data_IF_342916044594
#
_entry.id   IF_342916044594
#
_cell.length_a   1.000
_cell.length_b   1.000
_cell.length_c   1.000
_cell.angle_alpha   90.00
_cell.angle_beta   90.00
_cell.angle_gamma   90.00
#
_symmetry.space_group_name_H-M   'P 1'
#
loop_
_entity.id
_entity.type
_entity.pdbx_description
1 polymer ?
#
# COMPACT_ATOMS: atom_id res chain seq x y z
N UNK A 1 -2.52 -11.95 47.83
CA UNK A 1 -3.43 -12.75 46.58
C UNK A 1 -3.49 -12.30 45.33
N UNK A 2 -2.69 -13.04 44.73
CA UNK A 2 -2.91 -12.50 42.53
C UNK A 2 -4.45 -13.08 42.24
N UNK A 3 -4.77 -11.65 41.90
CA UNK A 3 -6.01 -11.81 41.19
C UNK A 3 -5.96 -13.03 40.18
N UNK A 4 -7.32 -12.99 39.49
CA UNK A 4 -7.46 -13.68 38.29
C UNK A 4 -6.54 -13.74 36.99
N UNK A 5 -5.75 -14.85 36.52
CA UNK A 5 -5.50 -14.44 35.31
C UNK A 5 -6.57 -14.94 34.47
N UNK A 6 -6.34 -13.59 33.62
CA UNK A 6 -7.56 -13.36 32.74
C UNK A 6 -6.55 -14.16 31.18
N UNK A 7 -7.62 -15.29 30.90
CA UNK A 7 -6.95 -15.83 29.71
C UNK A 7 -7.19 -15.32 28.55
N UNK A 8 -6.69 -14.07 28.65
CA UNK A 8 -6.88 -12.94 26.81
C UNK A 8 -7.05 -13.92 25.97
N UNK A 9 -7.82 -14.15 25.19
CA UNK A 9 -7.90 -14.80 23.92
C UNK A 9 -7.01 -13.58 23.13
N UNK A 10 -6.13 -14.16 22.12
CA UNK A 10 -5.51 -13.46 20.98
C UNK A 10 -6.00 -12.61 20.42
N UNK A 11 -7.16 -12.34 20.03
CA UNK A 11 -8.26 -11.42 19.75
C UNK A 11 -8.49 -10.28 20.87
N UNK A 12 -8.92 -10.73 21.75
CA UNK A 12 -8.90 -9.33 22.73
C UNK A 12 -7.45 -8.85 23.34
N UNK A 13 -6.92 -9.12 22.46
CA UNK A 13 -5.74 -8.73 22.86
C UNK A 13 -5.06 -7.35 21.81
N UNK A 14 -5.47 -7.86 20.80
CA UNK A 14 -5.71 -6.69 19.44
C UNK A 14 -6.82 -5.78 19.61
N UNK A 15 -7.83 -6.17 20.13
CA UNK A 15 -9.15 -5.56 20.28
C UNK A 15 -8.72 -4.23 21.50
N UNK A 16 -8.43 -4.84 22.53
CA UNK A 16 -7.86 -3.71 23.70
C UNK A 16 -6.70 -2.86 23.68
N UNK A 17 -5.59 -3.29 23.01
CA UNK A 17 -4.51 -2.26 22.23
C UNK A 17 -4.60 -1.49 21.18
N UNK A 18 -5.28 -1.70 20.41
CA UNK A 18 -5.53 -0.79 19.07
C UNK A 18 -6.58 0.25 19.31
N UNK A 19 -5.93 1.35 18.25
CA UNK A 19 -7.11 2.70 18.60
C UNK A 19 -8.34 2.61 18.53
N UNK A 20 -8.71 3.02 19.54
CA UNK A 20 -10.91 2.95 19.53
C UNK A 20 -11.37 3.82 18.09
N UNK A 21 -10.83 4.90 17.41
CA UNK A 21 -11.28 5.60 16.80
C UNK A 21 -11.37 4.90 15.47
N UNK A 22 -10.84 3.93 14.86
CA UNK A 22 -11.12 3.19 13.88
C UNK A 22 -11.78 1.72 13.92
N UNK A 23 -11.93 1.36 15.63
CA UNK A 23 -12.76 0.29 16.14
C UNK A 23 -13.96 -0.34 14.96
N UNK A 24 -15.14 0.71 14.99
CA UNK A 24 -16.08 0.70 13.83
C UNK A 24 -16.08 0.60 12.49
N UNK A 25 -14.67 0.81 12.04
CA UNK A 25 -14.77 1.12 10.52
C UNK A 25 -14.50 -0.46 9.98
N UNK A 26 -15.05 -0.26 8.99
CA UNK A 26 -15.52 -2.16 8.20
C UNK A 26 -13.63 -2.47 7.99
N UNK A 27 -14.10 -3.81 8.41
CA UNK A 27 -12.50 -5.05 8.31
C UNK A 27 -11.65 -4.31 9.79
N UNK A 28 -11.86 -3.60 10.28
CA UNK A 28 -11.13 -2.94 11.23
C UNK A 28 -11.14 -3.87 13.01
N UNK A 29 -12.35 -4.31 12.81
CA UNK A 29 -13.57 -4.94 14.27
C UNK A 29 -12.27 -5.90 14.73
N UNK A 30 -11.67 -6.95 13.87
CA UNK A 30 -10.38 -7.51 14.20
C UNK A 30 -9.59 -8.27 12.92
N UNK A 31 -8.42 -8.64 13.01
CA UNK A 31 -7.84 -9.25 12.34
C UNK A 31 -8.12 -10.14 10.96
N UNK A 32 -9.50 -10.94 11.45
CA UNK A 32 -10.39 -12.21 11.33
C UNK A 32 -10.51 -11.60 9.27
N UNK A 33 -11.41 -10.82 9.35
CA UNK A 33 -11.52 -10.31 8.39
C UNK A 33 -10.58 -9.90 7.15
N UNK A 34 -9.69 -9.66 7.39
CA UNK A 34 -8.20 -9.32 7.05
C UNK A 34 -7.53 -10.47 6.05
N UNK A 35 -7.34 -11.28 7.06
CA UNK A 35 -6.66 -12.54 6.89
C UNK A 35 -7.61 -13.35 6.22
N UNK A 36 -8.64 -13.42 6.30
CA UNK A 36 -9.65 -14.01 5.68
C UNK A 36 -9.61 -13.34 3.95
N UNK A 37 -9.66 -12.00 3.88
CA UNK A 37 -9.54 -11.39 2.50
C UNK A 37 -7.67 -11.79 1.88
N UNK A 38 -7.19 -11.92 2.37
CA UNK A 38 -5.78 -12.36 2.13
C UNK A 38 -5.53 -13.79 1.44
N UNK A 39 -6.13 -14.53 2.31
CA UNK A 39 -6.14 -16.45 2.09
C UNK A 39 -6.87 -16.35 0.74
N UNK A 40 -7.95 -15.52 0.49
CA UNK A 40 -8.83 -15.57 -0.46
C UNK A 40 -8.04 -14.95 -1.78
N UNK A 41 -7.26 -14.25 -1.48
CA UNK A 41 -6.80 -13.36 -2.80
C UNK A 41 -5.77 -14.06 -2.89
N UNK A 42 -4.56 -15.13 -2.04
CA UNK A 42 -3.82 -15.98 -2.73
C UNK A 42 -4.10 -17.30 -3.67
N UNK A 43 -5.57 -17.72 -2.49
CA UNK A 43 -6.12 -18.56 -3.24
C UNK A 43 -7.10 -18.53 -4.85
N UNK A 44 -7.15 -16.91 -4.76
CA UNK A 44 -7.62 -16.74 -6.36
C UNK A 44 -6.26 -16.30 -7.39
N UNK A 45 -4.78 -15.52 -6.86
CA UNK A 45 -3.97 -15.89 -7.49
C UNK A 45 -3.27 -17.25 -7.99
N UNK A 46 -3.44 -18.49 -6.98
CA UNK A 46 -3.18 -19.86 -7.49
C UNK A 46 -3.68 -20.39 -8.67
N UNK A 47 -5.16 -20.47 -7.93
CA UNK A 47 -6.07 -20.83 -8.65
C UNK A 47 -6.97 -20.60 -9.90
N UNK A 48 -6.31 -18.97 -10.02
CA UNK A 48 -7.55 -17.94 -11.32
C UNK A 48 -6.57 -18.35 -12.40
N UNK A 49 -5.03 -18.22 -12.89
CA UNK A 49 -4.62 -18.85 -13.96
C UNK A 49 -5.25 -20.49 -14.30
N UNK A 50 -5.36 -21.21 -13.92
CA UNK A 50 -5.62 -22.78 -13.74
C UNK A 50 -7.13 -22.95 -14.57
N UNK A 51 -8.24 -22.01 -13.82
CA UNK A 51 -9.73 -21.83 -13.84
C UNK A 51 -9.77 -21.11 -15.30
N UNK A 52 -8.68 -20.68 -15.46
CA UNK A 52 -8.78 -19.42 -16.96
C UNK A 52 -8.26 -20.19 -18.37
N UNK A 53 -7.18 -21.64 -17.67
CA UNK A 53 -6.70 -22.17 -18.91
C UNK A 53 -7.54 -22.55 -20.11
N UNK A 54 -8.35 -22.86 -19.55
CA UNK A 54 -9.82 -23.55 -20.87
C UNK A 54 -10.60 -22.60 -21.24
N UNK A 55 -10.24 -20.94 -20.97
CA UNK A 55 -11.14 -20.11 -21.28
C UNK A 55 -10.95 -18.90 -21.81
N UNK A 56 -11.21 -18.20 -22.91
CA UNK A 56 -11.00 -17.09 -23.66
C UNK A 56 -11.05 -16.23 -22.46
N UNK A 57 -9.85 -15.11 -22.73
CA UNK A 57 -9.90 -13.67 -22.05
C UNK A 57 -11.15 -13.26 -22.02
N UNK A 58 -11.34 -12.17 -20.84
CA UNK A 58 -12.46 -11.62 -20.36
C UNK A 58 -12.26 -10.25 -21.59
N UNK A 59 -13.39 -9.71 -21.93
CA UNK A 59 -13.12 -8.35 -22.72
C UNK A 59 -13.56 -7.02 -21.82
N UNK A 60 -12.37 -6.96 -20.34
CA UNK A 60 -12.97 -5.81 -19.72
C UNK A 60 -12.17 -4.20 -19.45
N UNK A 61 -11.53 -4.29 -20.71
CA UNK A 61 -10.52 -3.21 -21.14
C UNK A 61 -11.30 -1.41 -20.87
N UNK A 62 -12.73 -1.40 -21.32
CA UNK A 62 -13.48 -0.60 -20.53
C UNK A 62 -13.32 -0.28 -19.08
N UNK A 63 -13.78 -1.44 -18.51
CA UNK A 63 -13.77 -1.84 -17.02
C UNK A 63 -12.63 -1.04 -16.04
N UNK A 64 -11.59 -1.51 -16.93
CA UNK A 64 -10.14 -1.05 -16.43
C UNK A 64 -9.67 0.28 -16.29
N UNK A 65 -9.79 0.98 -17.53
CA UNK A 65 -9.99 1.95 -17.64
C UNK A 65 -10.25 3.05 -16.52
N UNK A 66 -11.86 2.85 -16.00
CA UNK A 66 -12.27 3.90 -15.35
C UNK A 66 -12.25 3.26 -14.04
N UNK A 67 -11.45 1.81 -13.53
CA UNK A 67 -10.83 1.50 -12.60
C UNK A 67 -9.85 1.79 -12.22
N UNK A 68 -8.68 2.18 -13.01
CA UNK A 68 -7.62 3.00 -12.96
C UNK A 68 -7.52 4.65 -12.79
N UNK A 69 -8.71 4.92 -13.13
CA UNK A 69 -9.36 6.51 -13.28
C UNK A 69 -9.58 6.47 -11.88
N UNK A 70 -10.71 5.88 -11.43
CA UNK A 70 -10.93 6.25 -10.36
C UNK A 70 -9.71 6.03 -8.99
N UNK A 71 -8.95 4.89 -9.10
CA UNK A 71 -7.94 4.63 -8.01
C UNK A 71 -7.39 6.20 -8.31
N UNK A 72 -6.78 6.47 -9.32
CA UNK A 72 -5.86 7.34 -9.56
C UNK A 72 -6.75 8.94 -9.20
N UNK A 73 -8.17 8.82 -9.13
CA UNK A 73 -9.23 10.31 -9.06
C UNK A 73 -8.46 10.32 -6.91
N UNK A 74 -8.92 9.12 -6.59
CA UNK A 74 -8.81 8.43 -4.95
C UNK A 74 -7.31 8.81 -4.48
N UNK A 75 -6.58 8.56 -5.59
CA UNK A 75 -4.91 8.65 -4.91
C UNK A 75 -4.89 10.00 -4.52
N UNK A 76 -5.31 10.91 -5.53
CA UNK A 76 -4.86 12.71 -5.66
C UNK A 76 -5.76 13.13 -4.57
N UNK A 77 -6.83 12.62 -4.25
CA UNK A 77 -7.85 13.15 -2.97
C UNK A 77 -7.10 12.73 -1.86
N UNK A 78 -6.61 11.48 -1.24
CA UNK A 78 -5.63 11.13 0.01
C UNK A 78 -4.65 12.23 -0.39
N UNK A 79 -4.00 12.65 -1.36
CA UNK A 79 -2.67 13.16 -1.42
C UNK A 79 -3.35 14.82 -1.49
N UNK A 80 -4.47 15.33 -1.58
CA UNK A 80 -5.00 16.73 -1.34
C UNK A 80 -5.28 16.81 0.28
N UNK A 81 -5.73 15.43 0.81
CA UNK A 81 -6.83 15.47 2.19
C UNK A 81 -5.23 15.53 2.80
N UNK A 82 -4.54 15.23 2.85
CA UNK A 82 -2.80 14.38 3.24
C UNK A 82 -2.33 15.48 3.67
N UNK A 83 -2.41 16.56 2.88
CA UNK A 83 -1.36 17.69 2.45
C UNK A 83 -2.23 18.70 3.46
N UNK A 84 -3.46 19.30 2.88
CA UNK A 84 -4.36 20.15 3.87
C UNK A 84 -4.03 19.77 5.06
N UNK A 85 -4.16 18.07 5.70
CA UNK A 85 -3.98 17.85 7.24
C UNK A 85 -2.65 18.52 7.75
N UNK A 86 -1.55 18.05 7.02
CA UNK A 86 -0.22 18.57 7.01
C UNK A 86 -0.07 20.18 7.35
N UNK A 87 -1.06 20.84 6.25
CA UNK A 87 -0.80 22.48 6.90
C UNK A 87 -1.49 22.95 7.94
N UNK A 88 -2.50 22.39 8.44
CA UNK A 88 -3.37 22.66 9.46
C UNK A 88 -3.07 22.65 10.94
N UNK A 89 -2.50 21.62 10.68
CA UNK A 89 -1.54 20.21 11.75
C UNK A 89 -0.04 21.09 12.22
N UNK A 90 0.50 22.31 11.41
CA UNK A 90 1.50 22.77 11.23
C UNK A 90 2.79 21.34 11.41
N UNK A 91 2.44 20.50 10.47
CA UNK A 91 3.26 19.35 10.71
C UNK A 91 4.38 19.42 10.56
N UNK A 92 5.29 18.69 11.54
CA UNK A 92 6.79 18.54 11.95
C UNK A 92 6.88 17.31 10.68
N UNK A 93 7.96 17.43 9.62
CA UNK A 93 8.35 16.66 8.67
C UNK A 93 9.84 15.91 9.40
N UNK A 94 10.41 16.17 11.07
CA UNK A 94 11.23 15.62 11.61
C UNK A 94 10.94 15.07 12.42
N UNK A 95 9.92 15.22 13.50
CA UNK A 95 9.10 14.47 14.41
C UNK A 95 7.47 14.69 14.17
N UNK A 96 6.60 14.19 14.39
CA UNK A 96 5.19 14.21 14.54
C UNK A 96 4.50 12.58 15.31
N UNK A 97 4.09 13.10 16.55
CA UNK A 97 3.46 12.05 16.83
C UNK A 97 1.97 11.71 16.76
N UNK A 98 1.31 10.45 17.01
CA UNK A 98 0.16 10.41 16.58
C UNK A 98 -1.19 10.84 17.32
N UNK A 99 -1.85 11.86 16.25
CA UNK A 99 -3.19 12.43 17.09
C UNK A 99 -4.13 11.72 17.37
N UNK A 100 -4.64 11.48 18.67
CA UNK A 100 -5.23 10.51 18.61
C UNK A 100 -7.53 11.35 18.98
N UNK A 101 -7.39 12.52 18.12
CA UNK A 101 -8.56 13.76 18.10
C UNK A 101 -9.47 12.43 16.95
N UNK A 102 -10.73 13.07 16.93
CA UNK A 102 -11.59 12.25 16.56
C UNK A 102 -12.18 13.19 15.23
N UNK A 103 -11.69 13.27 13.89
CA UNK A 103 -11.98 14.13 12.69
C UNK A 103 -12.39 13.01 11.78
N UNK A 104 -13.65 12.95 10.81
CA UNK A 104 -14.26 12.15 10.33
C UNK A 104 -14.27 11.94 9.11
N UNK A 105 -12.52 12.05 8.55
CA UNK A 105 -12.70 12.00 7.09
C UNK A 105 -11.94 10.49 6.43
N UNK A 106 -11.94 9.56 6.72
CA UNK A 106 -11.87 8.32 5.89
C UNK A 106 -12.75 7.55 5.69
N UNK A 107 -13.36 6.85 4.38
CA UNK A 107 -13.54 5.55 4.20
C UNK A 107 -13.62 5.09 2.82
N UNK A 108 -13.47 3.91 2.03
CA UNK A 108 -13.87 3.35 1.24
C UNK A 108 -13.03 3.20 0.00
N UNK A 109 -12.88 1.88 -1.06
CA UNK A 109 -13.11 1.06 -1.22
C UNK A 109 -12.43 -0.11 -2.21
N UNK A 110 -12.70 -1.55 -2.24
CA UNK A 110 -12.26 -2.32 -3.24
C UNK A 110 -12.82 -2.78 -4.31
N UNK A 111 -12.23 -3.18 -5.67
CA UNK A 111 -12.58 -4.52 -6.21
C UNK A 111 -12.44 -4.95 -7.48
N UNK A 112 -11.76 -6.15 -8.17
CA UNK A 112 -11.55 -7.06 -8.77
C UNK A 112 -11.10 -6.55 -10.09
N UNK A 113 -9.99 -8.70 -10.20
CA UNK A 113 -9.34 -8.76 -11.64
C UNK A 113 -9.29 -8.66 -12.83
N UNK A 114 -8.43 -8.93 -13.42
CA UNK A 114 -8.24 -8.58 -14.87
C UNK A 114 -7.10 -10.06 -15.00
N UNK A 115 -7.11 -11.05 -16.27
CA UNK A 115 -6.80 -12.34 -16.02
C UNK A 115 -5.30 -11.26 -17.45
N UNK A 116 -4.50 -10.94 -16.71
CA UNK A 116 -3.11 -10.90 -17.35
C UNK A 116 -1.95 -11.99 -16.74
N UNK A 117 -1.87 -12.91 -16.91
CA UNK A 117 -0.75 -14.29 -16.46
C UNK A 117 0.66 -13.19 -17.17
N UNK A 118 0.79 -12.26 -17.63
CA UNK A 118 2.26 -11.84 -17.76
C UNK A 118 2.43 -10.83 -16.58
N UNK A 119 1.40 -10.32 -16.03
CA UNK A 119 2.00 -9.32 -15.13
C UNK A 119 1.57 -9.83 -13.79
N UNK A 120 1.43 -11.21 -13.35
CA UNK A 120 1.07 -11.74 -12.11
C UNK A 120 2.62 -12.19 -12.01
N UNK A 121 3.78 -11.29 -11.03
CA UNK A 121 5.00 -11.65 -11.04
C UNK A 121 4.96 -11.88 -9.38
N UNK A 122 6.22 -11.89 -8.60
CA UNK A 122 6.20 -12.42 -7.39
C UNK A 122 6.62 -10.90 -6.83
N UNK A 123 6.45 -9.99 -7.73
CA UNK A 123 7.05 -8.40 -7.15
C UNK A 123 5.84 -8.22 -6.68
N UNK A 124 4.99 -8.41 -7.85
CA UNK A 124 3.37 -7.98 -7.45
C UNK A 124 2.21 -8.47 -6.20
N UNK A 125 2.68 -9.50 -6.30
CA UNK A 125 1.80 -10.74 -5.58
C UNK A 125 2.50 -10.66 -3.77
N UNK A 126 3.32 -10.07 -3.77
CA UNK A 126 4.19 -10.44 -2.54
C UNK A 126 4.08 -8.91 -2.15
N UNK A 127 4.01 -7.86 -2.55
CA UNK A 127 3.69 -6.71 -2.74
C UNK A 127 1.82 -6.01 -2.41
N UNK A 128 0.90 -6.72 -2.98
CA UNK A 128 -0.15 -6.59 -2.58
C UNK A 128 -0.77 -7.24 -1.40
N UNK A 129 -0.32 -8.62 -0.99
CA UNK A 129 0.20 -9.44 -0.11
C UNK A 129 0.45 -8.51 1.75
N UNK A 130 1.50 -8.35 1.29
CA UNK A 130 2.42 -7.89 2.45
C UNK A 130 1.51 -6.26 3.00
N UNK A 131 1.00 -5.43 2.22
CA UNK A 131 -0.01 -3.97 1.80
C UNK A 131 -1.34 -4.12 2.85
N UNK A 132 -1.83 -5.49 2.19
CA UNK A 132 -2.66 -5.73 2.75
C UNK A 132 -2.73 -5.50 4.24
N UNK A 133 -1.74 -6.34 4.83
CA UNK A 133 -1.27 -6.55 6.30
C UNK A 133 -1.04 -5.88 6.86
N UNK A 134 0.24 -4.94 6.20
CA UNK A 134 0.42 -3.87 7.16
C UNK A 134 -0.41 -2.63 6.76
N UNK A 135 -1.10 -1.90 5.99
CA UNK A 135 -1.89 -0.90 5.96
C UNK A 135 -2.84 -1.48 7.16
N UNK A 136 -3.39 -2.38 7.59
CA UNK A 136 -4.47 -2.79 8.10
C UNK A 136 -3.42 -2.74 10.07
N UNK A 137 -2.55 -3.04 10.04
CA UNK A 137 -1.79 -2.90 11.09
C UNK A 137 -1.27 -1.59 11.57
N UNK A 138 -0.69 -0.77 10.47
CA UNK A 138 -0.42 0.12 10.65
C UNK A 138 -1.85 1.49 11.09
N UNK A 139 -3.30 1.02 10.29
CA UNK A 139 -4.35 1.73 11.20
C UNK A 139 -4.68 1.71 12.04
N UNK A 140 -5.12 0.02 12.09
CA UNK A 140 -5.19 -0.63 13.72
C UNK A 140 -4.80 0.04 14.65
N UNK A 141 -3.26 0.69 14.93
CA UNK A 141 -2.36 0.93 15.95
C UNK A 141 -1.40 2.30 16.01
N UNK A 142 -0.95 2.72 14.73
CA UNK A 142 -1.09 4.45 14.98
C UNK A 142 -1.31 4.70 13.70
N UNK A 143 -2.92 5.02 13.66
CA UNK A 143 -3.24 5.69 12.44
C UNK A 143 -2.97 7.61 12.60
N UNK A 144 -1.85 7.69 12.24
CA UNK A 144 -1.16 8.63 12.31
C UNK A 144 0.22 8.86 12.00
N UNK A 145 0.70 10.55 12.72
CA UNK A 145 2.15 10.49 13.08
C UNK A 145 3.24 10.82 11.83
N UNK A 146 3.92 10.07 11.97
CA UNK A 146 4.97 9.71 10.79
C UNK A 146 4.59 8.61 9.83
N UNK A 147 3.63 7.92 10.20
CA UNK A 147 2.75 7.34 8.91
C UNK A 147 2.38 8.12 7.56
N UNK A 148 2.04 9.14 8.12
CA UNK A 148 1.70 9.76 7.32
C UNK A 148 2.93 10.57 6.12
N UNK A 149 3.96 10.66 5.91
CA UNK A 149 4.85 10.42 5.12
C UNK A 149 5.13 9.32 4.59
N UNK A 150 4.50 8.28 4.58
CA UNK A 150 4.73 6.71 3.90
C UNK A 150 3.52 7.00 2.87
N UNK A 151 1.99 7.43 3.47
CA UNK A 151 0.76 7.74 2.85
C UNK A 151 1.14 8.74 1.84
N UNK A 152 1.51 9.96 2.47
CA UNK A 152 1.70 10.95 1.16
C UNK A 152 2.42 10.40 -0.17
N UNK A 153 3.64 10.11 0.12
CA UNK A 153 4.71 9.29 -1.19
C UNK A 153 3.68 8.45 -1.78
N UNK A 154 3.51 7.61 -1.13
CA UNK A 154 2.54 6.36 -2.15
C UNK A 154 1.37 6.65 -2.47
N UNK A 155 0.24 7.61 -2.57
CA UNK A 155 -0.49 8.07 -2.85
C UNK A 155 0.01 9.15 -4.25
N UNK A 156 1.27 9.95 -4.05
CA UNK A 156 1.66 10.54 -4.85
C UNK A 156 2.01 9.86 -5.81
N UNK A 157 2.77 8.89 -5.68
CA UNK A 157 3.60 7.92 -7.34
C UNK A 157 2.13 7.02 -7.42
N UNK A 158 1.07 6.90 -6.74
CA UNK A 158 0.00 6.21 -7.57
C UNK A 158 -0.43 6.89 -8.06
N UNK A 159 -0.72 8.27 -7.99
CA UNK A 159 -1.28 9.03 -9.39
C UNK A 159 -1.28 8.74 -10.19
N UNK A 160 0.50 8.94 -10.61
CA UNK A 160 1.44 8.79 -11.88
C UNK A 160 1.31 6.99 -12.17
N UNK A 161 1.30 6.55 -11.22
CA UNK A 161 1.10 4.56 -11.82
C UNK A 161 0.00 4.53 -12.01
N UNK A 162 -1.27 4.92 -11.58
CA UNK A 162 -2.49 4.47 -11.83
C UNK A 162 -3.31 5.66 -13.41
N UNK A 163 -2.48 6.82 -13.22
CA UNK A 163 -2.55 7.46 -14.64
C UNK A 163 -1.72 6.37 -15.82
N UNK A 164 -0.66 5.81 -15.53
CA UNK A 164 0.09 5.25 -16.34
C UNK A 164 -0.46 3.64 -17.24
N UNK A 165 -1.34 3.14 -15.85
CA UNK A 165 -2.32 2.08 -16.63
C UNK A 165 -3.30 2.44 -16.52
N UNK A 166 -4.44 3.31 -16.62
CA UNK A 166 -5.24 3.83 -17.23
C UNK A 166 -5.41 4.08 -18.96
N UNK A 167 -3.93 4.65 -18.91
CA UNK A 167 -3.73 4.94 -20.48
C UNK A 167 -3.30 3.91 -21.38
N UNK A 168 -2.56 2.85 -20.86
CA UNK A 168 -2.06 1.65 -21.18
C UNK A 168 -3.32 0.81 -21.30
N UNK A 169 -4.47 0.69 -20.82
CA UNK A 169 -5.79 -0.14 -20.97
C UNK A 169 -6.34 0.42 -21.86
N UNK A 170 -6.23 1.82 -22.68
CA UNK A 170 -6.77 2.10 -23.53
C UNK A 170 -6.50 1.62 -25.37
N UNK A 171 -5.11 1.01 -25.28
CA UNK A 171 -4.90 -0.16 -25.76
C UNK A 171 -3.90 0.00 -26.88
N UNK A 172 -3.65 -0.10 -27.82
CA UNK A 172 -1.83 -0.23 -28.89
C UNK A 172 -2.25 1.23 -29.09
N UNK A 173 -2.88 1.85 -29.40
CA UNK A 173 -2.87 3.35 -29.91
C UNK A 173 -2.12 4.11 -28.86
N UNK A 174 -2.54 4.41 -27.47
CA UNK A 174 -1.93 4.94 -26.68
C UNK A 174 -1.03 4.57 -25.88
N UNK A 175 -0.40 3.02 -26.14
CA UNK A 175 0.92 2.28 -25.46
C UNK A 175 2.20 2.73 -26.10
N UNK A 176 2.38 3.62 -27.38
CA UNK A 176 3.01 3.65 -28.30
C UNK A 176 3.46 5.33 -27.44
N UNK A 177 2.49 6.08 -26.88
CA UNK A 177 2.98 7.21 -26.51
C UNK A 177 3.37 6.82 -25.16
N UNK A 178 3.78 5.86 -24.15
CA UNK A 178 4.19 5.46 -23.01
C UNK A 178 5.26 5.28 -23.03
N UNK A 179 6.38 6.39 -23.20
CA UNK A 179 8.03 5.84 -23.31
C UNK A 179 8.45 6.68 -22.28
N UNK A 180 7.56 7.09 -21.14
CA UNK A 180 8.08 7.41 -19.70
C UNK A 180 7.70 6.60 -18.43
N UNK A 181 7.61 5.05 -19.17
CA UNK A 181 7.76 4.05 -18.17
C UNK A 181 9.07 3.48 -17.14
N UNK A 182 10.19 4.40 -17.88
CA UNK A 182 11.08 3.94 -17.37
C UNK A 182 11.30 5.18 -16.16
N UNK A 183 10.98 6.22 -16.30
CA UNK A 183 11.18 7.51 -14.81
C UNK A 183 9.85 7.22 -14.00
N UNK A 184 9.08 6.27 -13.99
CA UNK A 184 7.90 5.64 -13.16
C UNK A 184 8.32 5.01 -12.84
N UNK A 185 9.71 4.17 -13.38
CA UNK A 185 10.31 2.75 -12.02
C UNK A 185 11.08 3.26 -11.54
N UNK A 186 11.76 4.45 -11.77
CA UNK A 186 12.82 5.61 -10.93
C UNK A 186 11.72 6.35 -9.98
N UNK A 187 10.52 7.13 -10.02
CA UNK A 187 10.15 7.83 -9.31
C UNK A 187 9.64 6.44 -7.96
N UNK A 188 9.32 5.39 -8.34
CA UNK A 188 9.29 4.70 -7.30
C UNK A 188 10.41 4.33 -6.40
N UNK A 189 11.71 3.64 -7.51
CA UNK A 189 13.13 3.92 -5.95
C UNK A 189 13.24 4.97 -5.56
N UNK A 190 12.66 5.88 -5.76
CA UNK A 190 13.40 7.44 -5.27
C UNK A 190 12.21 7.99 -3.74
N UNK A 191 10.79 7.13 -4.25
CA UNK A 191 10.27 7.16 -2.93
C UNK A 191 10.51 6.07 -2.13
N UNK A 192 10.65 4.98 -2.50
CA UNK A 192 11.68 3.93 -1.26
C UNK A 192 12.68 4.70 -0.02
N UNK A 193 13.38 5.34 -1.07
CA UNK A 193 14.59 5.98 -0.91
C UNK A 193 14.05 6.86 0.54
N UNK A 194 13.37 7.70 0.07
CA UNK A 194 12.93 8.94 1.04
C UNK A 194 11.81 8.11 1.76
N UNK A 195 10.98 7.07 1.90
CA UNK A 195 10.46 6.57 2.98
C UNK A 195 11.33 5.95 4.17
N UNK A 196 12.44 4.93 3.78
CA UNK A 196 13.54 4.56 4.86
C UNK A 196 14.33 5.61 5.42
N UNK A 197 14.60 6.75 4.53
CA UNK A 197 15.67 7.75 5.16
C UNK A 197 15.01 8.83 6.25
N UNK A 198 13.31 8.33 5.90
CA UNK A 198 12.46 9.24 7.06
C UNK A 198 12.40 8.42 8.29
N UNK A 199 11.86 7.13 7.84
CA UNK A 199 12.16 6.07 8.71
C UNK A 199 12.79 6.02 9.80
N UNK A 200 14.62 5.33 9.03
CA UNK A 200 15.16 5.31 9.69
C UNK A 200 16.06 6.54 10.51
N UNK A 201 15.71 7.65 10.37
CA UNK A 201 15.61 9.10 10.79
C UNK A 201 15.10 8.69 12.28
N UNK A 202 13.72 8.51 12.51
CA UNK A 202 12.94 8.39 13.45
C UNK A 202 13.22 7.62 14.06
N UNK A 203 13.78 6.00 13.95
CA UNK A 203 14.54 4.84 14.29
C UNK A 203 16.13 5.26 15.22
N UNK A 204 16.48 5.91 14.39
CA UNK A 204 17.87 6.58 15.21
C UNK A 204 17.86 7.73 16.08
N UNK A 205 16.84 8.99 15.82
CA UNK A 205 16.34 10.34 16.47
C UNK A 205 15.58 10.74 16.82
N UNK A 206 14.38 9.78 16.84
CA UNK A 206 13.13 9.92 17.18
C UNK A 206 12.50 9.98 18.38
N UNK A 207 12.73 10.82 18.87
CA UNK A 207 12.25 11.24 20.59
C UNK A 207 10.75 11.36 20.95
N UNK A 208 9.68 12.03 19.44
CA UNK A 208 8.42 12.29 20.01
C UNK A 208 7.38 11.29 20.22
N UNK A 209 7.89 10.40 21.36
CA UNK A 209 6.93 9.00 21.23
C UNK A 209 6.14 8.08 20.39
N UNK A 210 6.56 7.95 19.34
CA UNK A 210 6.13 6.98 18.26
C UNK A 210 7.05 5.66 18.34
N UNK A 211 5.73 4.37 18.27
CA UNK A 211 6.89 3.33 18.32
C UNK A 211 7.42 2.62 17.61
N UNK A 212 8.92 2.72 18.12
CA UNK A 212 9.81 2.39 17.40
C UNK A 212 9.65 1.04 16.30
N UNK A 213 9.04 0.06 17.02
CA UNK A 213 8.68 -1.23 16.00
C UNK A 213 8.23 -0.96 14.79
N UNK A 214 6.90 0.36 14.46
CA UNK A 214 6.66 0.18 13.33
C UNK A 214 7.26 1.76 12.13
N UNK A 215 8.51 2.12 13.21
CA UNK A 215 9.69 2.68 12.03
C UNK A 215 10.24 1.44 11.00
N UNK A 216 10.93 0.93 12.54
CA UNK A 216 12.03 -0.61 12.26
C UNK A 216 11.10 -0.92 10.97
N UNK A 217 9.92 -1.75 10.90
CA UNK A 217 9.03 -2.34 10.20
C UNK A 217 9.48 -1.83 8.52
N UNK A 218 8.91 -0.22 8.84
CA UNK A 218 8.85 0.53 7.45
C UNK A 218 10.19 0.60 6.55
N UNK A 219 11.45 0.48 7.45
CA UNK A 219 13.14 1.04 7.29
C UNK A 219 13.28 -0.95 6.70
N UNK A 220 12.70 -2.02 7.32
CA UNK A 220 12.95 -3.38 6.23
C UNK A 220 11.88 -3.40 5.23
N UNK A 221 10.43 -3.15 5.28
CA UNK A 221 9.78 -3.07 3.90
C UNK A 221 10.30 -2.49 3.20
N UNK A 222 10.59 -1.23 3.26
CA UNK A 222 11.39 -0.15 2.49
C UNK A 222 12.43 -1.14 1.48
N UNK A 223 13.69 -1.26 2.51
CA UNK A 223 15.03 -2.11 1.89
C UNK A 223 14.51 -3.29 0.69
N UNK A 224 13.38 -3.96 1.30
CA UNK A 224 12.58 -5.44 0.65
C UNK A 224 12.65 -4.99 -0.60
N UNK A 225 11.42 -3.83 -0.94
CA UNK A 225 10.70 -3.02 -2.45
C UNK A 225 11.83 -2.42 -3.18
N UNK A 226 12.96 -1.68 -2.10
CA UNK A 226 13.81 -0.74 -2.99
C UNK A 226 14.83 -2.12 -3.63
N UNK A 227 14.89 -3.23 -3.27
CA UNK A 227 15.91 -4.18 -3.89
C UNK A 227 15.07 -5.00 -4.85
N UNK A 228 13.66 -5.68 -4.30
CA UNK A 228 12.58 -5.69 -5.64
C UNK A 228 12.26 -5.08 -7.55
N UNK A 229 12.13 -4.04 -6.58
CA UNK A 229 12.15 -3.04 -7.55
C UNK A 229 13.69 -2.75 -8.52
N UNK A 230 15.00 -2.60 -7.78
CA UNK A 230 16.21 -2.65 -8.50
C UNK A 230 16.60 -3.45 -9.28
N UNK A 231 15.77 -5.10 -8.71
CA UNK A 231 15.86 -6.09 -9.53
C UNK A 231 15.18 -6.11 -11.02
N UNK A 232 14.23 -5.94 -10.88
CA UNK A 232 13.03 -5.45 -11.79
C UNK A 232 13.37 -4.37 -12.49
N UNK A 233 13.81 -3.39 -12.66
CA UNK A 233 14.72 -2.20 -12.85
C UNK A 233 15.75 -2.82 -13.72
N UNK A 234 16.77 -3.21 -13.44
CA UNK A 234 18.00 -4.04 -14.25
C UNK A 234 17.13 -5.10 -15.00
N UNK A 235 16.74 -5.47 -14.86
CA UNK A 235 16.40 -6.89 -15.19
C UNK A 235 15.61 -6.60 -16.43
N UNK A 236 14.69 -5.27 -16.66
CA UNK A 236 13.87 -4.88 -17.90
C UNK A 236 14.42 -3.77 -18.93
N UNK A 237 15.22 -3.03 -18.00
CA UNK A 237 15.93 -1.93 -18.89
C UNK A 237 17.21 -1.62 -18.87
N UNK A 238 18.24 -2.41 -18.50
CA UNK A 238 19.74 -2.41 -18.25
C UNK A 238 20.43 -3.64 -19.08
N UNK A 239 19.62 -4.86 -18.66
CA UNK A 239 20.09 -6.29 -19.38
C UNK A 239 19.62 -6.59 -20.57
N UNK A 240 20.81 -6.63 -21.92
CA UNK A 240 21.02 -6.84 -22.85
C UNK A 240 19.68 -7.84 -23.81
N UNK A 241 18.65 -7.26 -24.12
CA UNK A 241 17.54 -8.64 -24.63
C UNK A 241 18.47 -9.26 -25.45
N UNK A 242 18.81 -10.15 -25.70
CA UNK A 242 19.73 -11.92 -26.27
C UNK A 242 18.37 -11.85 -27.39
N UNK A 243 18.73 -11.59 -28.19
CA UNK A 243 18.65 -11.34 -29.50
C UNK A 243 18.04 -12.94 -29.88
#
# INVERSE_FOLDING_TARGET
MPGPRENWTYVETYITHGDERVQDWPLMDSPVPVLTVFVLYLMMVKQGPKMMEQRKPFQVQGAMVLYNLAVMALSIYITFEMLISAVQSSYSLKCQPVDYSEDPRALRFFFIVRKKERQITFLHVYHHAIMLLHTWWFVKFVPGGQTFVLGFLNSFVHIWMYAYYGLAAMGPHMQKYLWWKKYLTKLQLVQFVLICSHALYNVCFGDCGFPRLFSLSSVIQSAIFFSLFTNFYLQTYEKPKRR
#
